data_IF_220313433835
#
_entry.id   IF_220313433835
#
_cell.length_a   1.000
_cell.length_b   1.000
_cell.length_c   1.000
_cell.angle_alpha   90.00
_cell.angle_beta   90.00
_cell.angle_gamma   90.00
#
_symmetry.space_group_name_H-M   'P 1'
#
loop_
_entity.id
_entity.type
_entity.pdbx_description
1 polymer ?
#
# COMPACT_ATOMS: atom_id res chain seq x y z
N UNK A 1 2.90 2.29 -3.38
CA UNK A 1 1.35 2.73 -3.75
C UNK A 1 1.16 3.87 -3.03
N UNK A 2 1.80 4.34 -2.04
CA UNK A 2 1.12 5.20 -0.90
C UNK A 2 0.08 6.51 -1.15
N UNK A 3 0.82 7.45 -2.68
CA UNK A 3 0.23 8.18 -2.55
C UNK A 3 -1.70 8.40 -3.95
N UNK A 4 -1.83 7.07 -4.20
CA UNK A 4 -2.21 6.33 -4.87
C UNK A 4 -3.68 6.19 -3.96
N UNK A 5 -3.63 5.90 -3.22
CA UNK A 5 -4.80 5.75 -1.86
C UNK A 5 -5.74 4.67 -2.58
N UNK A 6 -5.19 3.53 -2.03
CA UNK A 6 -5.62 2.50 -2.68
C UNK A 6 -5.23 1.16 -2.04
N UNK A 7 -6.09 0.72 -1.29
CA UNK A 7 -5.55 -0.53 -0.45
C UNK A 7 -6.65 -1.84 -0.33
N UNK A 8 -6.22 -2.94 -0.24
CA UNK A 8 -6.95 -4.23 -0.44
C UNK A 8 -7.01 -5.16 1.06
N UNK A 9 -7.52 -5.30 1.66
CA UNK A 9 -8.47 -6.20 2.55
C UNK A 9 -9.00 -7.83 1.68
N UNK A 10 -8.24 -9.25 2.89
CA UNK A 10 -8.58 -9.93 2.55
C UNK A 10 -9.00 -10.33 3.48
N UNK A 11 -10.33 -11.06 3.91
CA UNK A 11 -11.20 -11.68 5.21
C UNK A 11 -12.05 -12.53 4.29
N UNK A 12 -12.45 -13.20 5.86
CA UNK A 12 -13.84 -13.78 5.62
C UNK A 12 -15.10 -12.86 5.09
N UNK A 13 -16.09 -13.70 4.31
CA UNK A 13 -16.81 -12.94 3.92
C UNK A 13 -17.84 -11.97 4.62
N UNK A 14 -18.03 -12.49 6.03
CA UNK A 14 -19.06 -12.10 6.68
C UNK A 14 -18.18 -10.55 7.28
N UNK A 15 -16.96 -10.81 7.75
CA UNK A 15 -16.32 -9.08 7.76
C UNK A 15 -16.04 -8.36 6.97
N UNK A 16 -16.34 -9.03 5.79
CA UNK A 16 -15.90 -8.19 3.94
C UNK A 16 -17.22 -7.14 4.15
N UNK A 17 -18.64 -7.70 4.31
CA UNK A 17 -19.92 -7.47 3.95
C UNK A 17 -20.02 -5.75 5.10
N UNK A 18 -19.17 -6.00 6.80
CA UNK A 18 -19.50 -5.36 7.81
C UNK A 18 -18.71 -4.12 7.12
N UNK A 19 -17.57 -4.46 6.34
CA UNK A 19 -16.44 -3.70 5.94
C UNK A 19 -17.27 -2.71 4.79
N UNK A 20 -17.57 -3.37 3.86
CA UNK A 20 -18.39 -2.88 2.68
C UNK A 20 -19.46 -1.73 3.30
N UNK A 21 -20.14 -2.04 4.37
CA UNK A 21 -21.20 -1.39 4.69
C UNK A 21 -20.70 -0.23 5.17
N UNK A 22 -19.67 -0.26 6.19
CA UNK A 22 -18.88 1.21 6.81
C UNK A 22 -18.08 1.96 5.75
N UNK A 23 -17.61 1.18 4.58
CA UNK A 23 -16.80 2.07 3.85
C UNK A 23 -17.47 2.70 2.64
N UNK A 24 -18.66 2.13 2.33
CA UNK A 24 -19.92 3.06 1.50
C UNK A 24 -20.58 3.94 2.14
N UNK A 25 -20.49 4.10 3.77
CA UNK A 25 -21.08 5.33 4.23
C UNK A 25 -20.10 6.10 4.27
N UNK A 26 -18.84 5.81 4.42
CA UNK A 26 -17.26 6.87 4.98
C UNK A 26 -16.66 7.41 3.51
N UNK A 27 -16.69 6.49 2.28
CA UNK A 27 -15.40 7.30 1.73
C UNK A 27 -16.10 6.26 0.13
N UNK A 28 -17.54 5.66 -0.23
CA UNK A 28 -18.05 5.20 -1.46
C UNK A 28 -17.16 4.02 -2.26
N UNK A 29 -16.05 4.19 -2.83
CA UNK A 29 -14.99 3.75 -3.01
C UNK A 29 -13.52 4.12 -3.54
N UNK A 30 -12.57 3.38 -3.60
CA UNK A 30 -11.48 3.94 -3.99
C UNK A 30 -11.44 3.96 -5.85
N UNK A 31 -10.69 5.28 -6.08
CA UNK A 31 -10.73 5.59 -6.97
C UNK A 31 -10.35 5.15 -8.21
N UNK A 32 -11.14 4.95 -9.87
CA UNK A 32 -10.83 3.71 -10.83
C UNK A 32 -9.90 3.50 -11.08
N UNK A 33 -9.22 5.10 -11.07
CA UNK A 33 -7.75 4.69 -11.94
C UNK A 33 -6.65 4.47 -11.03
N UNK A 34 -7.23 4.43 -9.52
CA UNK A 34 -5.77 3.87 -8.59
C UNK A 34 -6.10 2.39 -8.45
N UNK A 35 -7.30 1.76 -8.49
CA UNK A 35 -7.67 0.13 -8.63
C UNK A 35 -6.92 -0.37 -9.83
N UNK A 36 -7.17 0.13 -11.54
CA UNK A 36 -6.35 0.17 -12.78
C UNK A 36 -4.93 -0.27 -12.38
N UNK A 37 -4.31 0.86 -11.77
CA UNK A 37 -3.22 1.20 -11.15
C UNK A 37 -2.30 0.28 -10.34
N UNK A 38 -3.48 -0.45 -9.52
CA UNK A 38 -3.19 -1.62 -8.48
C UNK A 38 -3.40 -2.67 -9.42
N UNK A 39 -4.09 -3.27 -10.40
CA UNK A 39 -3.90 -4.46 -11.07
C UNK A 39 -2.28 -4.42 -11.65
N UNK A 40 -2.39 -3.24 -12.33
CA UNK A 40 -0.90 -3.20 -12.88
C UNK A 40 0.19 -3.09 -12.19
N UNK A 41 0.58 -2.93 -11.10
CA UNK A 41 1.40 -3.06 -10.04
C UNK A 41 1.28 -4.55 -9.65
N UNK A 42 0.06 -5.13 -9.83
CA UNK A 42 0.62 -6.65 -8.60
C UNK A 42 0.97 -7.06 -9.97
N UNK A 43 0.72 -6.92 -11.58
CA UNK A 43 1.12 -7.43 -12.64
C UNK A 43 2.48 -7.74 -12.46
N UNK A 44 2.67 -6.62 -12.47
CA UNK A 44 4.68 -5.81 -12.25
C UNK A 44 5.63 -5.67 -10.76
N UNK A 45 4.80 -6.90 -10.24
CA UNK A 45 5.32 -6.94 -8.30
C UNK A 45 6.90 -7.13 -8.72
N UNK A 46 6.92 -8.13 -9.30
CA UNK A 46 8.83 -8.49 -9.49
C UNK A 46 9.65 -7.27 -10.07
N UNK A 47 9.80 -6.50 -10.60
CA UNK A 47 10.21 -5.39 -11.18
C UNK A 47 10.16 -4.02 -10.37
N UNK A 48 8.89 -4.31 -9.76
CA UNK A 48 8.53 -3.02 -8.41
C UNK A 48 8.97 -3.16 -7.55
N UNK A 49 9.06 -4.14 -7.20
CA UNK A 49 10.09 -4.99 -5.50
C UNK A 49 11.49 -4.97 -5.66
N UNK A 50 11.78 -5.18 -6.89
CA UNK A 50 13.69 -5.22 -7.60
C UNK A 50 14.01 -3.89 -7.17
N UNK A 51 13.37 -2.75 -7.83
CA UNK A 51 13.65 -1.89 -7.88
C UNK A 51 13.45 -0.16 -6.56
N UNK A 52 12.58 -1.06 -6.26
CA UNK A 52 11.75 0.44 -4.99
C UNK A 52 12.15 -0.78 -3.36
N UNK A 53 12.43 -1.43 -3.19
CA UNK A 53 12.43 -2.20 -2.23
C UNK A 53 14.08 -2.23 -1.97
N UNK A 54 15.03 -2.48 -2.84
CA UNK A 54 16.10 -1.44 -2.24
C UNK A 54 16.33 -0.08 -2.24
N UNK A 55 15.78 1.02 -3.37
CA UNK A 55 16.17 1.74 -2.65
C UNK A 55 15.55 2.14 -1.26
N UNK A 56 14.44 1.60 -1.00
CA UNK A 56 13.88 1.95 0.26
C UNK A 56 14.93 1.76 1.75
N UNK A 57 15.45 0.12 1.51
CA UNK A 57 16.36 -0.56 2.12
C UNK A 57 17.57 0.20 2.79
N UNK A 58 17.98 1.35 1.56
CA UNK A 58 19.22 2.07 1.69
C UNK A 58 18.56 3.61 2.98
N UNK A 59 17.83 3.46 2.32
CA UNK A 59 17.14 4.45 3.08
C UNK A 59 16.83 4.59 4.87
N UNK A 60 16.17 2.95 4.78
CA UNK A 60 16.06 2.72 6.43
C UNK A 60 17.22 2.11 7.06
N UNK A 61 18.19 1.99 6.37
CA UNK A 61 19.69 1.78 6.90
C UNK A 61 20.02 3.38 7.36
N UNK A 62 20.10 4.22 6.28
CA UNK A 62 20.72 5.55 6.16
C UNK A 62 19.94 6.39 7.71
N UNK A 63 18.65 6.21 7.72
CA UNK A 63 17.95 6.80 9.08
C UNK A 63 17.98 6.47 10.05
N UNK A 64 17.80 4.74 10.31
CA UNK A 64 18.72 4.08 11.52
C UNK A 64 19.98 4.33 12.19
N UNK A 65 20.94 4.41 11.31
CA UNK A 65 22.25 4.95 11.76
C UNK A 65 22.11 6.31 12.04
N UNK A 66 21.61 7.38 11.40
CA UNK A 66 21.02 8.64 11.88
C UNK A 66 20.68 8.86 13.15
N UNK A 67 19.80 7.89 13.23
CA UNK A 67 19.05 7.94 14.52
C UNK A 67 19.58 7.46 15.88
N UNK A 68 20.20 6.41 15.76
CA UNK A 68 21.17 5.98 16.85
C UNK A 68 22.27 7.32 17.37
N UNK A 69 22.86 7.69 15.90
CA UNK A 69 24.12 8.81 16.76
C UNK A 69 23.19 9.87 17.05
N UNK A 70 22.07 9.81 17.69
CA UNK A 70 21.42 11.24 17.63
C UNK A 70 21.74 11.17 19.34
N UNK A 71 21.92 12.54 20.04
CA UNK A 71 22.54 12.72 21.54
C UNK A 71 20.60 12.42 22.22
#
# INVERSE_FOLDING_TARGET
MTGWRVGVIIAEPEFLDVMNRINGSLVYSAPSISQRAGIQALAMRKEIREKYVTAYRDRIFYSADRIEKLP
#
